data_IF_196861474699
#
_entry.id   IF_196861474699
#
_cell.length_a   1.000
_cell.length_b   1.000
_cell.length_c   1.000
_cell.angle_alpha   90.00
_cell.angle_beta   90.00
_cell.angle_gamma   90.00
#
_symmetry.space_group_name_H-M   'P 1'
#
loop_
_entity.id
_entity.type
_entity.pdbx_description
1 polymer ?
#
# COMPACT_ATOMS: atom_id res chain seq x y z
N UNK A 1 -55.24 45.79 9.31
CA UNK A 1 -55.09 46.57 10.09
C UNK A 1 -55.39 46.12 11.38
N UNK A 2 -54.30 46.16 12.91
CA UNK A 2 -54.26 45.99 13.97
C UNK A 2 -55.38 44.53 14.77
N UNK A 3 -54.22 44.21 14.95
CA UNK A 3 -53.83 43.72 16.36
C UNK A 3 -52.81 42.87 16.66
N UNK A 4 -51.68 42.94 17.50
CA UNK A 4 -50.89 43.52 18.58
C UNK A 4 -51.78 42.36 19.65
N UNK A 5 -50.87 41.28 20.04
CA UNK A 5 -50.81 41.27 21.58
C UNK A 5 -49.77 40.42 22.00
N UNK A 6 -49.13 40.77 22.70
CA UNK A 6 -47.66 40.00 23.49
C UNK A 6 -48.21 39.57 24.35
N UNK A 7 -48.10 38.27 24.71
CA UNK A 7 -47.39 37.88 26.11
C UNK A 7 -46.17 36.71 26.28
N UNK A 8 -45.75 37.24 27.27
CA UNK A 8 -44.77 36.66 27.84
C UNK A 8 -44.98 35.38 28.85
N UNK A 9 -44.52 34.28 28.73
CA UNK A 9 -44.47 33.52 30.00
C UNK A 9 -43.39 32.82 30.24
N UNK A 10 -42.47 33.11 31.24
CA UNK A 10 -41.66 32.53 31.90
C UNK A 10 -41.63 31.18 32.84
N UNK A 11 -40.87 30.33 32.19
CA UNK A 11 -40.68 28.63 32.96
C UNK A 11 -39.11 28.26 33.40
N UNK A 12 -38.71 29.03 34.38
CA UNK A 12 -38.38 28.33 35.00
C UNK A 12 -38.14 26.50 35.68
N UNK A 13 -36.89 25.74 35.30
CA UNK A 13 -36.38 24.84 36.08
C UNK A 13 -37.09 23.40 36.29
N UNK A 14 -36.68 22.37 35.45
CA UNK A 14 -36.75 20.67 36.09
C UNK A 14 -35.43 20.26 35.29
N UNK A 15 -34.73 20.02 36.35
CA UNK A 15 -33.51 18.63 36.33
C UNK A 15 -34.15 18.03 36.57
N UNK A 16 -34.05 16.84 35.29
CA UNK A 16 -33.93 15.19 36.03
C UNK A 16 -32.55 14.38 35.90
N UNK A 17 -32.28 14.17 36.09
CA UNK A 17 -31.25 12.98 36.19
C UNK A 17 -31.25 12.27 35.39
N UNK A 18 -30.14 12.07 34.56
CA UNK A 18 -30.33 10.69 33.97
C UNK A 18 -29.29 9.50 34.70
N UNK A 19 -30.22 8.60 34.98
CA UNK A 19 -30.20 7.26 35.68
C UNK A 19 -28.55 7.03 34.87
N UNK A 20 -27.26 6.62 35.53
CA UNK A 20 -26.03 5.88 34.75
C UNK A 20 -26.77 4.35 34.72
N UNK A 21 -26.32 3.98 33.81
CA UNK A 21 -26.33 2.73 33.38
C UNK A 21 -25.37 2.05 33.61
N UNK A 22 -25.49 1.37 34.65
CA UNK A 22 -24.20 0.12 35.60
C UNK A 22 -24.55 -0.92 34.61
N UNK A 23 -23.22 -0.67 33.53
CA UNK A 23 -22.61 -1.76 32.64
C UNK A 23 -21.58 -2.78 33.33
N UNK A 24 -22.02 -3.62 34.39
CA UNK A 24 -21.43 -4.95 34.58
C UNK A 24 -21.49 -5.97 33.46
N UNK A 25 -20.35 -6.19 32.77
CA UNK A 25 -20.11 -7.16 32.06
C UNK A 25 -18.71 -7.68 31.98
N UNK A 26 -18.46 -8.48 32.58
CA UNK A 26 -17.16 -8.72 32.97
C UNK A 26 -16.99 -9.68 31.43
N UNK A 27 -16.03 -9.02 30.33
CA UNK A 27 -15.24 -10.04 29.07
C UNK A 27 -14.18 -10.24 29.48
N UNK A 28 -13.96 -11.04 28.56
CA UNK A 28 -12.59 -12.29 28.91
C UNK A 28 -11.27 -11.43 28.64
N UNK A 29 -10.11 -12.01 29.10
CA UNK A 29 -8.73 -11.44 28.78
C UNK A 29 -8.87 -12.16 27.49
N UNK A 30 -9.16 -11.81 26.54
CA UNK A 30 -8.25 -11.91 25.37
C UNK A 30 -6.61 -11.17 24.98
N UNK A 31 -5.87 -12.24 25.42
CA UNK A 31 -4.74 -12.14 25.52
C UNK A 31 -4.08 -11.68 24.18
N UNK A 32 -4.37 -10.87 23.20
CA UNK A 32 -3.87 -10.35 21.89
C UNK A 32 -2.79 -9.65 22.54
N UNK A 33 -1.56 -10.34 22.41
CA UNK A 33 -0.51 -9.82 22.43
C UNK A 33 -0.02 -9.28 21.31
N UNK A 34 -0.47 -7.78 20.74
CA UNK A 34 -0.17 -7.50 19.55
C UNK A 34 1.18 -6.64 20.06
N UNK A 35 2.18 -7.78 18.87
CA UNK A 35 3.83 -7.56 19.36
C UNK A 35 4.22 -5.44 19.21
N UNK A 36 5.19 -5.21 20.27
CA UNK A 36 5.27 -3.92 19.80
C UNK A 36 6.68 -4.63 19.13
N UNK A 37 6.71 -4.16 17.72
CA UNK A 37 7.81 -4.08 17.03
C UNK A 37 7.63 -3.52 15.47
N UNK A 38 6.87 -2.25 16.16
CA UNK A 38 6.68 -1.30 14.82
C UNK A 38 7.71 -0.47 13.93
N UNK A 39 8.94 -0.07 15.12
CA UNK A 39 9.68 1.32 14.37
C UNK A 39 10.64 0.85 13.11
N UNK A 40 10.46 -0.25 12.53
CA UNK A 40 11.61 -0.36 11.50
C UNK A 40 11.06 -1.33 10.07
N UNK A 41 9.80 -1.31 9.95
CA UNK A 41 9.34 -2.03 9.00
C UNK A 41 9.21 -0.56 7.85
N UNK A 42 9.13 -0.90 6.43
CA UNK A 42 9.11 -0.09 5.16
C UNK A 42 8.04 -0.84 4.64
N UNK A 43 7.61 -2.18 4.50
CA UNK A 43 6.31 -2.15 3.82
C UNK A 43 5.18 -3.36 5.02
N UNK A 44 4.31 -3.80 4.39
CA UNK A 44 3.64 -3.67 5.29
C UNK A 44 3.93 -5.46 5.58
N UNK A 45 4.23 -6.19 4.88
CA UNK A 45 4.48 -7.40 5.62
C UNK A 45 6.49 -7.84 5.15
N UNK A 46 7.19 -8.31 5.40
CA UNK A 46 8.76 -8.59 5.64
C UNK A 46 9.21 -9.64 6.28
N UNK A 47 9.92 -10.54 5.06
CA UNK A 47 10.54 -11.81 5.57
C UNK A 47 12.06 -11.93 5.08
N UNK A 48 12.34 -11.91 6.42
CA UNK A 48 14.08 -11.39 6.28
C UNK A 48 14.92 -12.85 6.47
N UNK A 49 15.36 -14.01 5.47
CA UNK A 49 15.78 -14.77 5.76
C UNK A 49 17.86 -14.75 6.41
N UNK A 50 18.18 -13.92 5.21
CA UNK A 50 19.63 -13.52 5.36
C UNK A 50 19.83 -13.02 6.60
N UNK A 51 21.05 -13.48 7.20
CA UNK A 51 21.69 -13.04 8.62
C UNK A 51 22.66 -12.19 8.29
N UNK A 52 23.36 -11.95 7.14
CA UNK A 52 24.61 -11.03 6.62
C UNK A 52 23.65 -9.72 5.59
N UNK A 53 24.40 -8.79 5.69
CA UNK A 53 23.96 -7.64 4.50
C UNK A 53 24.21 -8.23 2.97
N UNK A 54 23.07 -7.40 2.51
CA UNK A 54 23.45 -8.12 0.82
C UNK A 54 24.77 -6.81 0.32
N UNK A 55 24.98 -6.07 0.54
CA UNK A 55 26.50 -5.65 0.22
C UNK A 55 28.05 -6.29 0.41
N UNK A 56 27.57 -7.10 1.54
CA UNK A 56 29.09 -8.49 1.54
C UNK A 56 29.14 -9.19 -0.07
N UNK A 57 27.97 -9.75 -0.30
CA UNK A 57 27.80 -10.71 -1.72
C UNK A 57 27.27 -10.33 -3.16
N UNK A 58 26.73 -9.51 -2.71
CA UNK A 58 26.47 -8.96 -4.05
C UNK A 58 26.76 -7.50 -4.35
N UNK A 59 27.06 -7.34 -5.88
CA UNK A 59 27.70 -5.76 -6.21
C UNK A 59 26.65 -5.63 -7.60
N UNK A 60 25.96 -6.51 -8.30
CA UNK A 60 24.21 -6.80 -8.74
C UNK A 60 23.36 -6.96 -8.58
N UNK A 61 22.23 -6.55 -9.43
CA UNK A 61 20.33 -6.66 -8.78
C UNK A 61 20.25 -6.94 -10.41
N UNK A 62 19.23 -7.88 -10.51
CA UNK A 62 18.59 -7.92 -11.82
C UNK A 62 16.95 -7.77 -11.12
N UNK A 63 16.80 -6.81 -12.01
CA UNK A 63 14.76 -6.44 -11.64
C UNK A 63 14.19 -7.31 -12.72
N UNK A 64 13.81 -8.14 -12.45
CA UNK A 64 12.54 -8.73 -13.58
C UNK A 64 11.32 -8.05 -13.49
N UNK A 65 10.66 -8.12 -15.01
CA UNK A 65 9.41 -7.29 -14.99
C UNK A 65 8.51 -8.17 -13.83
N UNK A 66 7.67 -7.30 -13.67
CA UNK A 66 6.49 -7.70 -11.81
C UNK A 66 5.39 -8.73 -13.28
N UNK A 67 5.08 -9.75 -12.77
CA UNK A 67 3.90 -10.51 -13.12
C UNK A 67 2.76 -9.79 -12.97
N UNK A 68 1.59 -10.21 -13.94
CA UNK A 68 0.13 -10.16 -13.31
C UNK A 68 -0.68 -11.19 -13.06
N UNK A 69 0.12 -12.33 -13.06
CA UNK A 69 -0.40 -13.36 -12.97
C UNK A 69 -1.09 -13.72 -11.32
N UNK A 70 -2.59 -14.17 -11.39
CA UNK A 70 -3.14 -13.68 -10.33
C UNK A 70 -3.73 -12.78 -9.93
N UNK A 71 -3.16 -11.36 -10.26
CA UNK A 71 -3.70 -10.13 -9.75
C UNK A 71 -5.06 -10.61 -9.76
N UNK A 72 -5.44 -9.70 -8.91
CA UNK A 72 -7.17 -9.33 -8.94
C UNK A 72 -7.39 -7.77 -9.38
N UNK A 73 -7.30 -7.50 -10.71
CA UNK A 73 -8.17 -6.36 -11.35
C UNK A 73 -9.53 -5.80 -10.83
N UNK A 74 -9.40 -4.41 -10.78
CA UNK A 74 -11.22 -4.32 -10.61
C UNK A 74 -11.51 -3.78 -11.88
N UNK A 75 -12.81 -4.49 -12.33
CA UNK A 75 -13.50 -4.41 -13.67
C UNK A 75 -14.47 -2.40 -13.34
N UNK A 76 -14.01 -1.79 -14.40
CA UNK A 76 -14.38 -0.47 -14.71
C UNK A 76 -15.22 -0.44 -16.18
N UNK A 77 -15.73 0.65 -16.30
CA UNK A 77 -16.61 0.98 -17.30
C UNK A 77 -16.11 1.13 -18.50
N UNK A 78 -15.39 0.16 -19.13
CA UNK A 78 -14.41 0.66 -20.43
C UNK A 78 -14.92 1.76 -21.06
N UNK A 79 -16.77 2.15 -21.14
CA UNK A 79 -16.78 3.48 -21.99
C UNK A 79 -16.51 4.86 -21.20
N UNK A 80 -16.22 4.97 -20.22
CA UNK A 80 -16.15 5.86 -19.26
C UNK A 80 -14.60 6.22 -18.58
N UNK A 81 -13.87 4.81 -18.87
CA UNK A 81 -12.12 4.79 -18.59
C UNK A 81 -11.56 3.87 -19.69
N UNK A 82 -11.52 4.05 -20.70
CA UNK A 82 -11.21 3.42 -22.06
C UNK A 82 -9.97 3.40 -22.26
N UNK A 83 -9.04 3.72 -21.43
CA UNK A 83 -7.14 3.65 -21.02
C UNK A 83 -7.00 3.39 -20.06
N UNK A 84 -7.63 2.69 -19.17
CA UNK A 84 -7.71 1.99 -17.41
C UNK A 84 -6.51 0.61 -17.83
N UNK A 85 -6.85 0.08 -18.99
CA UNK A 85 -6.31 -1.16 -19.27
C UNK A 85 -4.69 -0.60 -19.54
N UNK A 86 -4.33 0.27 -20.24
CA UNK A 86 -3.03 0.87 -20.60
C UNK A 86 -2.59 1.47 -19.55
N UNK A 87 -3.13 2.30 -18.50
CA UNK A 87 -2.69 3.11 -17.51
C UNK A 87 -2.32 1.30 -16.41
N UNK A 88 -3.21 0.71 -16.44
CA UNK A 88 -2.71 -0.70 -15.25
C UNK A 88 -1.37 -1.25 -16.13
N UNK A 89 -1.51 -1.86 -17.58
CA UNK A 89 -0.20 -2.46 -18.33
C UNK A 89 0.80 -1.42 -18.09
N UNK A 90 0.82 -0.29 -17.88
CA UNK A 90 1.89 0.98 -17.39
C UNK A 90 2.56 0.92 -16.55
N UNK A 91 1.65 0.17 -15.31
CA UNK A 91 2.18 -0.61 -14.17
C UNK A 91 3.46 -1.47 -13.97
N UNK A 92 3.32 -2.21 -14.92
CA UNK A 92 4.70 -3.35 -15.76
C UNK A 92 5.71 -3.00 -15.40
N UNK A 93 5.55 -1.65 -16.40
CA UNK A 93 7.17 -1.23 -16.89
C UNK A 93 7.72 -0.15 -15.71
N UNK A 94 6.55 1.16 -14.85
CA UNK A 94 6.74 1.88 -14.25
C UNK A 94 7.11 1.84 -12.66
N UNK A 95 7.17 0.72 -12.30
CA UNK A 95 7.21 0.07 -11.07
C UNK A 95 8.62 -0.10 -11.25
N UNK A 96 8.44 -1.73 -11.91
CA UNK A 96 10.51 -1.85 -11.93
C UNK A 96 11.28 -0.78 -12.08
N UNK A 97 11.07 -0.34 -13.12
CA UNK A 97 11.88 1.19 -13.29
C UNK A 97 11.74 2.05 -12.68
N UNK A 98 10.93 2.67 -11.77
CA UNK A 98 10.97 3.36 -10.42
C UNK A 98 11.93 2.51 -9.86
N UNK A 99 12.13 1.26 -9.30
CA UNK A 99 12.92 0.46 -8.53
C UNK A 99 14.25 1.07 -8.42
N UNK A 100 14.49 0.55 -10.01
CA UNK A 100 16.08 0.63 -10.99
C UNK A 100 16.53 1.91 -10.45
N UNK A 101 15.77 2.81 -10.76
CA UNK A 101 16.34 4.61 -10.56
C UNK A 101 16.43 4.73 -9.66
N UNK A 102 15.72 4.37 -8.28
CA UNK A 102 15.71 4.44 -6.86
C UNK A 102 17.09 3.66 -6.40
N UNK A 103 17.44 2.58 -6.76
CA UNK A 103 18.68 1.94 -6.09
C UNK A 103 19.78 2.78 -6.73
N UNK A 104 19.99 2.76 -8.32
CA UNK A 104 20.95 3.59 -9.01
C UNK A 104 21.39 5.11 -8.20
N UNK A 105 19.99 5.84 -8.08
CA UNK A 105 20.22 7.01 -6.48
C UNK A 105 20.87 7.06 -5.89
N UNK A 106 20.71 5.75 -4.84
CA UNK A 106 21.16 5.45 -4.02
C UNK A 106 22.44 4.98 -3.66
N UNK A 107 23.01 4.59 -5.05
CA UNK A 107 24.65 4.18 -5.52
C UNK A 107 24.74 2.44 -4.95
N UNK A 108 23.86 1.98 -4.48
CA UNK A 108 24.31 0.85 -3.68
C UNK A 108 24.35 -0.38 -4.65
N UNK A 109 24.64 -0.49 -5.59
CA UNK A 109 24.58 -1.62 -6.78
C UNK A 109 25.58 -0.97 -7.35
N UNK A 110 27.16 -1.80 -8.13
CA UNK A 110 27.84 -1.20 -9.07
C UNK A 110 27.03 -1.57 -10.43
N UNK A 111 26.30 -2.45 -10.56
CA UNK A 111 25.15 -2.38 -11.95
C UNK A 111 23.45 -2.96 -11.44
N UNK A 112 22.55 -2.16 -11.84
CA UNK A 112 21.11 -2.56 -11.91
C UNK A 112 20.76 -3.03 -13.21
N UNK A 113 20.17 -4.42 -13.50
CA UNK A 113 19.75 -4.16 -14.54
C UNK A 113 18.35 -4.71 -14.72
N UNK A 114 17.68 -3.88 -16.11
CA UNK A 114 16.08 -4.56 -15.87
C UNK A 114 16.08 -5.76 -16.51
N UNK A 115 17.16 -6.38 -17.56
CA UNK A 115 17.05 -7.52 -17.93
C UNK A 115 18.52 -7.94 -18.02
N UNK A 116 18.22 -9.22 -18.12
CA UNK A 116 19.96 -9.95 -18.50
C UNK A 116 19.95 -10.93 -17.91
N UNK A 117 21.14 -11.30 -17.51
CA UNK A 117 21.65 -12.34 -16.92
C UNK A 117 23.32 -11.73 -16.30
N UNK A 118 23.56 -12.34 -15.29
CA UNK A 118 24.50 -12.19 -14.21
C UNK A 118 24.72 -13.63 -13.18
N UNK A 119 25.76 -14.07 -12.90
CA UNK A 119 25.94 -15.61 -12.68
C UNK A 119 26.11 -15.29 -10.93
N UNK A 120 26.92 -13.57 -10.39
CA UNK A 120 26.88 -13.45 -8.96
C UNK A 120 26.00 -12.25 -8.86
N UNK A 121 24.68 -12.40 -9.03
CA UNK A 121 23.72 -11.47 -8.59
C UNK A 121 22.44 -11.47 -7.60
N UNK A 122 21.90 -10.67 -7.17
CA UNK A 122 20.72 -10.69 -6.79
C UNK A 122 19.37 -10.09 -7.52
N UNK A 123 18.39 -11.23 -7.84
CA UNK A 123 17.50 -11.02 -8.45
C UNK A 123 16.24 -10.59 -7.46
N UNK A 124 15.44 -9.71 -7.90
CA UNK A 124 14.65 -9.37 -8.00
C UNK A 124 13.32 -9.57 -8.52
N UNK A 125 12.41 -10.90 -8.41
CA UNK A 125 11.10 -11.35 -8.31
C UNK A 125 9.93 -10.42 -8.18
N UNK A 126 9.28 -9.78 -8.49
CA UNK A 126 7.44 -9.30 -7.90
C UNK A 126 6.50 -9.66 -8.80
N UNK A 127 4.91 -9.90 -8.35
CA UNK A 127 3.64 -9.72 -8.98
C UNK A 127 2.67 -8.95 -8.26
N UNK A 128 1.55 -8.37 -8.70
CA UNK A 128 0.79 -7.26 -8.61
C UNK A 128 -0.32 -8.66 -7.54
N UNK A 129 -0.96 -8.21 -6.59
CA UNK A 129 -1.63 -8.75 -5.95
C UNK A 129 -3.11 -8.39 -6.05
N UNK A 130 -3.21 -6.97 -6.43
CA UNK A 130 -4.70 -6.34 -5.92
C UNK A 130 -4.28 -4.95 -6.93
N UNK A 131 -5.01 -4.59 -7.62
CA UNK A 131 -5.23 -3.30 -8.96
C UNK A 131 -6.82 -2.58 -8.40
N UNK A 132 -7.54 -1.88 -7.82
CA UNK A 132 -8.23 -0.70 -7.85
C UNK A 132 -8.28 0.58 -7.72
N UNK A 133 -9.05 1.07 -8.64
CA UNK A 133 -8.97 2.51 -8.36
C UNK A 133 -10.11 3.00 -7.40
N UNK A 134 -10.40 2.29 -7.16
CA UNK A 134 -11.66 2.46 -5.92
C UNK A 134 -13.16 2.94 -6.10
N UNK A 135 -14.37 3.48 -5.03
CA UNK A 135 -15.38 3.83 -5.50
C UNK A 135 -15.48 5.10 -5.28
N UNK A 136 -16.29 6.34 -6.06
CA UNK A 136 -16.07 7.82 -5.30
C UNK A 136 -17.69 7.44 -4.76
N UNK A 137 -18.43 6.77 -5.24
CA UNK A 137 -19.59 6.57 -4.64
C UNK A 137 -19.95 6.06 -3.76
N UNK A 138 -18.96 4.73 -3.19
CA UNK A 138 -19.00 4.11 -1.66
C UNK A 138 -18.09 4.95 -0.70
N UNK A 139 -17.34 6.26 -1.01
CA UNK A 139 -16.81 7.17 -0.15
C UNK A 139 -18.21 8.00 0.34
N UNK A 140 -18.75 8.27 -0.71
CA UNK A 140 -19.60 9.36 0.03
C UNK A 140 -20.79 8.51 0.64
N UNK A 141 -21.55 7.73 0.52
CA UNK A 141 -22.58 6.82 1.24
C UNK A 141 -21.80 6.42 2.37
N UNK A 142 -20.38 5.66 2.42
CA UNK A 142 -20.49 4.82 3.36
C UNK A 142 -19.33 5.52 4.68
N UNK A 143 -18.35 6.98 3.91
CA UNK A 143 -17.52 7.86 4.77
C UNK A 143 -16.11 7.87 4.26
N UNK A 144 -15.42 8.61 4.72
CA UNK A 144 -13.96 8.73 4.20
C UNK A 144 -12.91 6.85 4.87
N UNK A 145 -12.89 6.56 3.39
CA UNK A 145 -11.97 5.51 3.68
C UNK A 145 -12.75 4.18 2.77
N UNK A 146 -13.90 4.12 2.52
CA UNK A 146 -14.42 3.08 1.80
C UNK A 146 -14.63 3.44 0.46
N UNK A 147 -13.21 2.45 -0.33
CA UNK A 147 -13.30 2.53 -1.75
C UNK A 147 -12.26 3.48 -1.93
N UNK A 148 -11.22 3.25 -1.43
CA UNK A 148 -9.97 3.89 -1.56
C UNK A 148 -9.04 3.18 -2.74
N UNK A 149 -8.30 3.44 -3.59
CA UNK A 149 -7.39 2.66 -4.53
C UNK A 149 -6.61 1.71 -4.40
N UNK A 150 -6.36 1.01 -4.51
CA UNK A 150 -5.36 0.03 -4.10
C UNK A 150 -3.96 -0.70 -4.84
N UNK A 151 -2.91 -0.53 -4.82
CA UNK A 151 -2.15 -1.38 -5.54
C UNK A 151 -1.42 -1.98 -4.08
N UNK A 152 -1.45 -3.44 -4.85
CA UNK A 152 -0.94 -4.65 -4.05
C UNK A 152 -0.51 -5.53 -4.72
N UNK A 153 1.17 -5.36 -4.16
CA UNK A 153 2.55 -6.27 -4.86
C UNK A 153 2.96 -7.22 -4.04
N UNK A 154 3.25 -7.95 -4.10
CA UNK A 154 4.27 -9.18 -3.41
C UNK A 154 5.70 -9.18 -4.44
N UNK A 155 7.10 -9.43 -3.29
CA UNK A 155 7.86 -10.17 -4.20
C UNK A 155 9.20 -10.78 -3.41
N UNK A 156 9.81 -11.69 -3.94
CA UNK A 156 11.17 -12.52 -3.28
C UNK A 156 12.34 -11.54 -3.87
N UNK A 157 13.61 -11.47 -3.27
CA UNK A 157 15.10 -11.57 -3.10
C UNK A 157 15.65 -12.96 -3.13
N UNK A 158 16.06 -13.12 -4.46
CA UNK A 158 16.79 -14.67 -4.81
C UNK A 158 18.38 -14.27 -4.95
N UNK A 159 18.98 -15.46 -4.11
CA UNK A 159 20.17 -15.44 -4.86
C UNK A 159 20.86 -16.25 -6.60
N UNK A 160 20.84 -15.58 -7.26
CA UNK A 160 21.19 -16.12 -8.95
C UNK A 160 21.57 -17.90 -9.01
N UNK A 161 22.70 -17.66 -8.20
CA UNK A 161 23.17 -19.01 -8.44
C UNK A 161 22.61 -19.97 -7.40
N UNK A 162 22.02 -20.02 -6.83
CA UNK A 162 21.40 -20.98 -5.92
C UNK A 162 19.83 -21.15 -6.17
N UNK A 163 19.26 -20.22 -6.51
CA UNK A 163 17.54 -19.77 -6.41
C UNK A 163 17.71 -19.60 -4.51
N UNK A 164 17.94 -19.59 -3.74
CA UNK A 164 17.55 -19.72 -2.49
C UNK A 164 17.42 -18.10 -2.35
N UNK A 165 15.45 -18.16 -1.48
CA UNK A 165 14.97 -16.92 -1.01
C UNK A 165 15.95 -16.28 0.08
N UNK A 166 16.27 -15.46 0.04
CA UNK A 166 17.42 -14.11 0.78
C UNK A 166 16.03 -13.41 1.76
N UNK A 167 15.08 -12.93 0.92
CA UNK A 167 13.76 -11.98 1.85
C UNK A 167 12.55 -12.35 0.56
N UNK A 168 11.20 -12.05 1.53
CA UNK A 168 10.27 -12.16 0.67
C UNK A 168 9.35 -10.79 1.40
N UNK A 169 8.30 -10.04 0.71
CA UNK A 169 7.58 -9.37 1.19
C UNK A 169 6.26 -8.96 0.57
N UNK A 170 5.06 -8.26 1.26
CA UNK A 170 3.95 -7.45 0.51
C UNK A 170 4.08 -6.34 1.29
N UNK A 171 3.41 -5.34 0.27
CA UNK A 171 2.91 -4.71 0.45
C UNK A 171 1.74 -3.79 -0.30
N UNK A 172 0.85 -3.77 0.52
CA UNK A 172 -0.42 -2.67 -0.24
C UNK A 172 -0.16 -1.24 -0.14
N UNK A 173 -0.14 -0.26 -1.47
CA UNK A 173 -0.82 0.91 -1.00
C UNK A 173 -1.82 1.23 -1.21
N UNK A 174 -2.32 1.98 -0.53
CA UNK A 174 -3.49 2.50 -0.39
C UNK A 174 -3.44 3.97 -0.78
N UNK A 175 -4.23 4.97 -1.72
CA UNK A 175 -4.67 6.40 -1.62
C UNK A 175 -6.00 6.63 -1.13
N UNK A 176 -6.33 7.52 -0.77
CA UNK A 176 -7.68 7.91 -0.72
C UNK A 176 -7.77 8.33 -1.66
N UNK A 177 -8.64 8.11 -2.66
CA UNK A 177 -8.31 8.49 -4.11
C UNK A 177 -8.46 10.03 -4.00
N UNK A 178 -7.38 10.95 -4.42
CA UNK A 178 -7.83 12.11 -4.47
C UNK A 178 -8.75 12.64 -5.60
N UNK A 179 -9.20 14.20 -5.71
CA UNK A 179 -10.00 14.64 -7.05
C UNK A 179 -9.30 14.15 -8.20
N UNK A 180 -7.40 13.78 -8.13
CA UNK A 180 -7.06 13.06 -9.42
C UNK A 180 -7.96 11.95 -9.76
N UNK A 181 -7.87 11.78 -11.02
CA UNK A 181 -7.95 10.63 -12.04
C UNK A 181 -7.49 9.57 -11.71
N UNK A 182 -8.10 7.98 -12.20
CA UNK A 182 -7.34 7.00 -12.59
C UNK A 182 -5.70 7.03 -12.34
N UNK A 183 -5.93 7.99 -13.45
CA UNK A 183 -4.46 8.44 -14.34
C UNK A 183 -2.89 9.09 -13.19
N UNK A 184 -3.74 9.96 -12.26
CA UNK A 184 -2.80 10.38 -11.03
C UNK A 184 -2.38 9.28 -10.22
N UNK A 185 -4.30 8.41 -9.86
CA UNK A 185 -3.35 6.92 -8.49
C UNK A 185 -2.70 6.15 -8.51
N UNK A 186 -3.14 5.61 -9.48
CA UNK A 186 -2.07 4.31 -10.00
C UNK A 186 -1.28 4.41 -10.42
N UNK A 187 -0.69 5.06 -11.32
CA UNK A 187 1.10 5.50 -11.52
C UNK A 187 1.48 6.09 -10.30
N UNK A 188 0.74 7.33 -8.93
CA UNK A 188 1.19 7.42 -8.08
C UNK A 188 1.66 6.42 -7.08
N UNK A 189 0.61 5.58 -6.92
CA UNK A 189 0.56 4.12 -6.22
C UNK A 189 2.23 3.18 -6.52
N UNK A 190 1.63 2.95 -8.01
CA UNK A 190 2.47 2.51 -8.41
C UNK A 190 4.13 2.67 -8.00
N UNK A 191 4.62 4.02 -8.41
CA UNK A 191 6.02 4.77 -7.96
C UNK A 191 5.99 4.68 -6.27
N UNK A 192 4.82 4.89 -5.17
CA UNK A 192 5.24 4.59 -4.09
C UNK A 192 5.64 3.42 -3.87
N UNK A 193 5.43 2.59 -4.35
CA UNK A 193 5.64 1.19 -4.10
C UNK A 193 7.32 0.76 -4.39
N UNK A 194 7.52 1.38 -5.40
CA UNK A 194 8.81 1.03 -6.28
C UNK A 194 9.49 1.48 -5.19
N UNK A 195 9.60 2.86 -4.66
CA UNK A 195 10.34 4.10 -4.03
C UNK A 195 10.06 2.88 -2.79
N UNK A 196 9.26 2.29 -1.96
CA UNK A 196 8.98 1.63 -0.66
C UNK A 196 9.92 0.42 -0.74
N UNK A 197 10.29 0.11 -2.13
CA UNK A 197 10.27 -1.72 -2.14
C UNK A 197 11.95 -1.29 -2.30
N UNK A 198 12.45 -0.09 -2.74
CA UNK A 198 14.18 0.10 -3.11
C UNK A 198 14.88 0.45 -1.26
N UNK A 199 13.64 1.31 -0.65
CA UNK A 199 14.12 1.30 0.54
C UNK A 199 14.14 0.24 1.38
N UNK A 200 13.28 -0.65 1.18
CA UNK A 200 13.38 -2.26 2.02
C UNK A 200 14.67 -2.96 1.99
N UNK A 201 15.20 -2.85 0.04
CA UNK A 201 16.30 -3.25 -0.39
C UNK A 201 17.43 -2.70 0.21
N UNK A 202 17.21 -1.01 0.50
CA UNK A 202 18.17 -0.75 1.08
C UNK A 202 18.66 -1.10 2.86
N UNK A 203 17.59 -1.41 3.40
CA UNK A 203 17.45 -1.84 4.75
C UNK A 203 18.62 -2.98 4.55
N UNK A 204 18.09 -3.75 3.74
CA UNK A 204 19.01 -4.88 3.83
C UNK A 204 20.43 -5.44 3.25
N UNK A 205 20.81 -4.13 2.49
CA UNK A 205 21.95 -3.85 1.77
C UNK A 205 23.09 -3.58 2.52
#
# INVERSE_FOLDING_TARGET
MKKLLLLVLCCLLAGSLVPKKVYGGEDPKDDVKEEAKSDKRVLGKENIVTKEKLSARYQTIVIRDISFEGTSIQEVDETKHPDFKDVVKKLGTDVPDTIADELKRMGMFKKVLRQGDAEDALVLEMRFTKITTGNRATRFFVGFGAGSSTVGIEGKLLDKKTGAVLASFENNTHSPASMKDLHGVLPADGKNNGIKIARFINKLY
#
